data_IF_591350215258
#
_entry.id   IF_591350215258
#
_cell.length_a   1.000
_cell.length_b   1.000
_cell.length_c   1.000
_cell.angle_alpha   90.00
_cell.angle_beta   90.00
_cell.angle_gamma   90.00
#
_symmetry.space_group_name_H-M   'P 1'
#
loop_
_entity.id
_entity.type
_entity.pdbx_description
1 polymer ?
#
# COMPACT_ATOMS: atom_id res chain seq x y z
N UNK A 1 11.14 -3.29 -5.46
CA UNK A 1 9.48 -3.36 -5.52
C UNK A 1 9.42 -3.21 -3.41
N UNK A 2 8.24 -2.72 -3.10
CA UNK A 2 8.42 -1.81 -2.13
C UNK A 2 6.44 -2.37 -1.48
N UNK A 3 6.51 -3.02 -0.42
CA UNK A 3 4.80 -3.15 0.49
C UNK A 3 4.86 -2.05 1.41
N UNK A 4 3.65 -1.67 1.71
CA UNK A 4 2.93 -0.87 2.86
C UNK A 4 2.14 -0.89 3.27
N UNK A 5 1.79 -1.67 4.63
CA UNK A 5 0.92 -2.02 5.76
C UNK A 5 0.88 -0.86 6.87
N UNK A 6 -0.16 -1.04 6.60
CA UNK A 6 -0.69 0.56 7.60
C UNK A 6 -2.11 0.54 8.21
N UNK A 7 -2.00 0.82 9.44
CA UNK A 7 -3.34 0.74 10.18
C UNK A 7 -3.54 2.58 10.76
N UNK A 8 -4.78 2.77 10.14
CA UNK A 8 -5.12 4.75 10.18
C UNK A 8 -6.29 4.72 11.03
N UNK A 9 -6.37 5.68 12.00
CA UNK A 9 -7.28 5.41 12.48
C UNK A 9 -8.56 6.68 11.76
N UNK A 10 -9.99 6.42 12.81
CA UNK A 10 -10.79 7.35 11.52
C UNK A 10 -10.75 9.02 11.65
N UNK A 11 -9.42 9.63 12.27
CA UNK A 11 -9.05 11.13 12.36
C UNK A 11 -7.79 11.03 11.44
N UNK A 12 -8.02 9.62 10.39
CA UNK A 12 -6.55 10.01 9.62
C UNK A 12 -5.17 9.77 10.04
N UNK A 13 -4.78 9.69 11.90
CA UNK A 13 -3.55 9.64 12.60
C UNK A 13 -3.14 8.14 12.08
N UNK A 14 -1.80 8.05 11.91
CA UNK A 14 -1.79 6.45 11.22
C UNK A 14 -1.11 5.77 13.06
N UNK A 15 -1.21 4.84 13.15
CA UNK A 15 -1.46 3.71 14.23
C UNK A 15 -0.24 2.93 14.03
N UNK A 16 -0.19 2.32 13.09
CA UNK A 16 1.10 1.57 12.84
C UNK A 16 1.43 1.84 11.53
N UNK A 17 2.66 1.34 11.02
CA UNK A 17 2.72 1.62 9.39
C UNK A 17 4.21 0.98 9.50
N UNK A 18 4.35 -0.04 8.44
CA UNK A 18 5.62 -0.64 8.25
C UNK A 18 6.04 -0.41 6.81
N UNK A 19 6.90 -1.04 6.33
CA UNK A 19 7.59 -0.79 4.63
C UNK A 19 8.36 -2.37 4.61
N UNK A 20 8.44 -3.10 3.89
CA UNK A 20 8.90 -4.41 3.80
C UNK A 20 9.17 -4.22 1.96
N UNK A 21 10.26 -4.10 1.59
CA UNK A 21 11.01 -4.19 0.37
C UNK A 21 12.04 -5.19 -0.25
N UNK A 22 12.41 -5.03 -1.17
CA UNK A 22 13.12 -5.67 -2.18
C UNK A 22 13.43 -5.18 -3.77
N UNK A 23 15.07 -5.67 -3.61
CA UNK A 23 15.57 -5.13 -5.14
C UNK A 23 15.69 -6.90 -5.64
N UNK A 24 14.48 -6.56 -6.76
CA UNK A 24 15.18 -7.50 -7.91
C UNK A 24 16.10 -7.43 -8.73
N UNK A 25 17.24 -8.51 -9.27
CA UNK A 25 18.19 -7.97 -10.36
C UNK A 25 17.62 -8.64 -11.58
N UNK A 26 18.23 -8.44 -12.80
CA UNK A 26 17.87 -8.93 -14.16
C UNK A 26 19.11 -8.74 -14.43
N UNK A 27 20.39 -9.43 -15.03
CA UNK A 27 21.07 -9.50 -15.16
C UNK A 27 21.38 -10.25 -16.72
N UNK A 28 22.35 -9.66 -17.20
CA UNK A 28 22.39 -9.85 -18.91
C UNK A 28 24.14 -9.32 -19.59
N UNK A 29 24.99 -9.67 -18.86
CA UNK A 29 26.08 -8.92 -18.68
C UNK A 29 27.36 -10.29 -19.45
N UNK A 30 28.33 -9.69 -20.02
CA UNK A 30 29.07 -11.15 -20.22
C UNK A 30 30.31 -11.51 -19.22
N UNK A 31 31.12 -12.75 -19.25
CA UNK A 31 31.99 -12.62 -18.34
C UNK A 31 31.43 -13.10 -16.54
N UNK A 32 32.22 -12.71 -16.07
CA UNK A 32 31.87 -12.45 -14.25
C UNK A 32 32.30 -11.02 -13.75
N UNK A 33 31.38 -10.09 -14.07
CA UNK A 33 31.45 -8.48 -13.70
C UNK A 33 31.53 -8.49 -11.97
N UNK A 34 32.27 -7.40 -11.56
CA UNK A 34 31.98 -7.39 -10.31
C UNK A 34 31.60 -5.86 -10.00
N UNK A 35 30.18 -6.11 -9.61
CA UNK A 35 28.89 -4.54 -9.32
C UNK A 35 29.38 -4.36 -7.71
N UNK A 36 29.31 -2.84 -7.79
CA UNK A 36 29.08 -2.15 -6.80
C UNK A 36 27.93 -1.31 -6.90
N UNK A 37 27.21 -1.77 -5.90
CA UNK A 37 25.73 -0.62 -5.54
C UNK A 37 25.91 -0.15 -4.53
N UNK A 38 25.70 1.38 -4.68
CA UNK A 38 25.45 2.24 -3.08
C UNK A 38 24.09 2.88 -3.33
N UNK A 39 23.43 3.35 -2.24
CA UNK A 39 22.55 3.66 -2.14
C UNK A 39 22.61 5.28 -1.26
N UNK A 40 21.67 6.62 -1.43
CA UNK A 40 21.86 7.80 -0.82
C UNK A 40 22.19 7.51 0.65
N UNK A 41 20.82 7.10 0.75
CA UNK A 41 20.54 7.14 2.37
C UNK A 41 20.49 5.21 2.88
N UNK A 42 21.84 4.66 3.03
CA UNK A 42 21.48 3.05 3.23
C UNK A 42 20.80 2.49 4.82
N UNK A 43 21.40 3.62 5.84
CA UNK A 43 20.81 3.48 6.97
C UNK A 43 19.17 3.53 7.19
N UNK A 44 18.38 3.59 6.42
CA UNK A 44 16.82 3.34 6.18
C UNK A 44 16.86 1.78 6.21
N UNK A 45 17.50 0.95 5.99
CA UNK A 45 17.23 -0.48 5.58
C UNK A 45 17.93 -0.85 6.64
N UNK A 46 16.61 -1.68 7.30
CA UNK A 46 17.17 -2.47 8.28
C UNK A 46 16.38 -4.11 7.48
N UNK A 47 16.75 -4.93 8.70
CA UNK A 47 17.00 -6.22 8.79
C UNK A 47 17.34 -6.76 7.54
N UNK A 48 18.42 -6.44 6.94
CA UNK A 48 18.07 -6.54 5.64
C UNK A 48 19.09 -8.55 5.36
N UNK A 49 17.77 -8.95 4.23
CA UNK A 49 18.57 -10.50 3.79
C UNK A 49 19.15 -9.99 2.31
N UNK A 50 20.44 -11.00 2.43
CA UNK A 50 21.55 -10.84 1.22
C UNK A 50 21.23 -12.06 0.43
N UNK A 51 21.70 -11.57 -0.79
CA UNK A 51 21.78 -12.59 -1.66
C UNK A 51 23.07 -13.21 -1.48
N UNK A 52 23.48 -14.76 -1.64
CA UNK A 52 24.86 -15.60 -1.34
C UNK A 52 25.60 -14.71 -2.08
N UNK A 53 25.63 -13.96 -3.24
CA UNK A 53 26.89 -13.47 -4.14
C UNK A 53 26.89 -12.17 -3.39
N UNK A 54 26.43 -11.73 -2.23
CA UNK A 54 26.67 -10.48 -1.65
C UNK A 54 28.02 -10.84 -0.45
N UNK A 55 29.17 -9.56 -1.12
CA UNK A 55 29.92 -10.02 0.46
C UNK A 55 30.01 -8.78 1.32
N UNK A 56 29.10 -9.63 2.11
CA UNK A 56 28.53 -9.59 3.26
C UNK A 56 29.29 -8.08 4.04
N UNK A 57 30.88 -8.91 4.41
CA UNK A 57 31.50 -7.73 5.12
C UNK A 57 31.83 -6.43 4.35
N UNK A 58 31.68 -6.62 3.54
CA UNK A 58 31.62 -4.77 2.62
C UNK A 58 30.32 -4.12 2.82
N UNK A 59 29.18 -4.77 3.13
CA UNK A 59 27.89 -4.15 3.38
C UNK A 59 28.00 -3.79 5.28
N UNK A 60 28.62 -4.45 5.91
CA UNK A 60 28.44 -4.24 7.53
C UNK A 60 29.97 -3.28 7.45
N UNK A 61 30.97 -2.94 6.81
CA UNK A 61 31.98 -1.64 7.28
C UNK A 61 31.29 -0.65 6.15
N UNK A 62 31.25 -0.73 4.96
CA UNK A 62 31.27 0.89 4.05
C UNK A 62 29.73 0.34 3.75
N UNK A 63 28.44 -0.01 3.96
CA UNK A 63 27.11 0.17 3.80
C UNK A 63 26.88 0.15 1.83
N UNK A 64 28.10 -0.56 1.30
CA UNK A 64 28.42 -1.38 -0.03
C UNK A 64 27.84 -2.30 -0.17
N UNK A 65 27.02 -2.92 -1.41
CA UNK A 65 26.79 -4.18 -1.97
C UNK A 65 27.33 -3.75 -3.06
N UNK A 66 28.63 -4.89 -2.68
CA UNK A 66 28.99 -5.67 -3.79
C UNK A 66 29.26 -6.84 -3.88
N UNK A 67 29.25 -7.16 -5.28
CA UNK A 67 29.21 -8.91 -5.44
C UNK A 67 29.11 -9.04 -7.23
N UNK A 68 29.39 -10.31 -7.26
CA UNK A 68 29.76 -10.96 -8.85
C UNK A 68 28.21 -11.75 -9.19
N UNK A 69 27.22 -11.42 -9.93
CA UNK A 69 25.76 -11.50 -9.94
C UNK A 69 25.71 -12.74 -10.58
N UNK A 70 24.58 -13.66 -10.14
CA UNK A 70 24.44 -14.73 -10.97
C UNK A 70 23.90 -14.78 -12.54
N UNK A 71 23.88 -14.90 -13.52
CA UNK A 71 23.29 -14.65 -14.99
C UNK A 71 21.36 -14.55 -14.47
N UNK A 72 20.99 -13.65 -15.45
CA UNK A 72 19.18 -14.03 -15.07
C UNK A 72 18.88 -13.16 -14.03
N UNK A 73 17.59 -13.79 -13.56
CA UNK A 73 16.82 -13.11 -12.49
C UNK A 73 16.91 -13.43 -11.40
N UNK A 74 17.51 -12.76 -10.66
CA UNK A 74 17.65 -13.01 -9.09
C UNK A 74 16.97 -11.86 -7.92
N UNK A 75 16.83 -12.10 -6.96
CA UNK A 75 16.79 -11.10 -5.82
C UNK A 75 18.12 -10.81 -4.85
N UNK A 76 18.34 -9.23 -5.19
CA UNK A 76 19.67 -8.93 -4.37
C UNK A 76 19.21 -9.19 -2.70
N UNK A 77 18.92 -8.57 -2.33
CA UNK A 77 18.66 -8.15 -0.90
C UNK A 77 16.80 -8.08 -0.56
N UNK A 78 16.34 -8.62 0.32
CA UNK A 78 15.41 -7.97 0.86
C UNK A 78 15.47 -7.22 2.31
N UNK A 79 14.63 -6.55 3.22
CA UNK A 79 14.91 -5.40 3.91
C UNK A 79 13.02 -4.98 4.27
N UNK A 80 13.30 -4.61 5.70
CA UNK A 80 11.94 -3.87 6.44
C UNK A 80 13.19 -2.16 6.33
N UNK A 81 11.74 -1.45 6.54
CA UNK A 81 12.29 -0.07 6.97
C UNK A 81 11.91 0.49 8.73
N UNK A 82 13.20 0.82 9.63
CA UNK A 82 12.18 0.88 10.78
C UNK A 82 11.61 1.83 11.17
N UNK A 83 10.59 1.43 12.27
CA UNK A 83 9.86 2.34 12.84
C UNK A 83 9.95 3.94 13.60
N UNK A 84 11.01 4.02 13.17
CA UNK A 84 11.78 5.00 13.84
C UNK A 84 11.74 6.63 12.79
N UNK A 85 11.32 6.24 11.60
CA UNK A 85 10.61 6.85 10.68
C UNK A 85 9.17 6.92 10.03
N UNK A 86 8.86 8.44 10.03
CA UNK A 86 7.58 8.85 9.57
C UNK A 86 7.19 7.91 8.27
N UNK A 87 6.45 6.65 8.25
CA UNK A 87 5.96 6.58 6.84
C UNK A 87 4.99 7.25 6.39
N UNK A 88 5.37 8.16 4.82
CA UNK A 88 4.29 8.31 4.29
C UNK A 88 3.72 7.91 3.49
N UNK A 89 2.05 8.11 4.38
CA UNK A 89 1.36 7.26 4.04
C UNK A 89 0.39 7.52 2.54
N UNK A 90 0.20 7.20 1.43
CA UNK A 90 0.42 8.04 -0.09
C UNK A 90 -1.09 8.42 -0.19
N UNK A 91 -2.06 7.72 0.61
CA UNK A 91 -3.74 7.36 0.16
C UNK A 91 -4.65 8.08 1.10
N UNK A 92 -5.34 8.78 1.34
CA UNK A 92 -6.32 8.89 1.85
C UNK A 92 -8.03 8.82 2.08
N UNK A 93 -8.49 8.54 3.06
CA UNK A 93 -9.96 8.10 2.97
C UNK A 93 -10.44 9.38 3.64
N UNK A 94 -11.89 9.93 3.38
CA UNK A 94 -12.85 10.40 3.45
C UNK A 94 -13.85 9.42 3.62
N UNK A 95 -14.08 9.46 4.81
CA UNK A 95 -15.53 8.38 5.05
C UNK A 95 -16.76 9.33 5.98
N UNK A 96 -17.99 8.75 5.62
CA UNK A 96 -18.54 9.04 6.90
C UNK A 96 -19.94 7.68 6.12
N UNK A 97 -19.64 6.84 7.38
CA UNK A 97 -21.00 5.96 7.26
C UNK A 97 -21.70 5.94 8.39
N UNK A 98 -22.82 5.92 8.49
CA UNK A 98 -24.19 6.25 9.36
C UNK A 98 -24.95 4.60 9.32
N UNK A 99 -24.74 3.89 10.13
CA UNK A 99 -26.32 2.99 10.12
C UNK A 99 -27.35 2.81 10.09
N UNK A 100 -27.36 3.98 11.58
CA UNK A 100 -28.93 4.66 11.99
C UNK A 100 -29.33 5.75 10.59
N UNK A 101 -28.41 6.51 9.63
CA UNK A 101 -29.01 6.71 8.49
C UNK A 101 -29.37 6.15 7.66
N UNK A 102 -28.73 4.95 7.44
CA UNK A 102 -28.46 3.77 6.32
C UNK A 102 -27.77 4.94 5.93
N UNK A 103 -26.94 5.31 5.67
CA UNK A 103 -26.00 6.47 4.39
C UNK A 103 -24.70 5.52 4.46
N UNK A 104 -24.02 6.00 3.29
CA UNK A 104 -22.37 5.63 3.18
C UNK A 104 -22.19 6.64 2.43
N UNK A 105 -20.99 7.34 2.46
CA UNK A 105 -19.85 8.48 2.00
C UNK A 105 -18.84 7.97 1.86
N UNK A 106 -17.72 7.57 0.99
CA UNK A 106 -16.23 7.66 1.13
C UNK A 106 -16.14 8.07 -0.48
N UNK A 107 -14.89 8.63 -0.03
CA UNK A 107 -13.92 9.53 -0.60
C UNK A 107 -12.48 9.27 -0.33
N UNK A 108 -11.87 8.84 -1.55
CA UNK A 108 -10.32 8.38 -1.69
C UNK A 108 -9.86 9.86 -2.32
N UNK A 109 -8.63 9.59 -1.83
CA UNK A 109 -7.67 10.52 -2.93
C UNK A 109 -6.14 10.58 -2.14
N UNK A 110 -5.31 11.30 -2.59
CA UNK A 110 -3.89 11.46 -2.65
C UNK A 110 -3.39 12.29 -1.22
N UNK A 111 -2.26 11.58 -0.71
CA UNK A 111 -1.76 12.20 0.68
C UNK A 111 -0.20 12.70 0.13
N UNK A 112 0.38 11.83 0.33
CA UNK A 112 1.95 11.57 -0.12
C UNK A 112 2.50 11.17 -0.94
N UNK A 113 2.40 11.26 -2.55
CA UNK A 113 2.45 10.42 -3.46
C UNK A 113 3.75 11.14 -3.81
N UNK A 114 4.65 12.31 -3.82
CA UNK A 114 5.36 12.70 -4.47
C UNK A 114 5.07 13.48 -5.82
N UNK A 115 3.46 13.30 -6.42
CA UNK A 115 3.09 13.56 -7.72
C UNK A 115 2.87 12.68 -8.75
N UNK A 116 3.23 11.25 -8.06
CA UNK A 116 3.36 10.00 -8.62
C UNK A 116 1.77 9.71 -8.19
N UNK A 117 0.85 8.59 -10.19
CA UNK A 117 -0.11 8.76 -10.08
C UNK A 117 -0.26 7.20 -9.15
N UNK A 118 -1.24 7.39 -8.09
CA UNK A 118 -1.93 5.69 -7.29
C UNK A 118 -3.25 5.20 -8.40
N UNK A 119 -2.67 3.93 -8.72
CA UNK A 119 -3.27 3.20 -9.55
C UNK A 119 -3.79 1.49 -8.80
N UNK A 120 -4.56 1.01 -9.73
CA UNK A 120 -4.88 -0.03 -9.06
C UNK A 120 -5.96 -0.18 -7.55
N UNK A 121 -6.64 0.93 -7.51
CA UNK A 121 -7.18 1.53 -6.20
C UNK A 121 -7.98 0.55 -6.18
N UNK A 122 -8.49 -0.17 -4.90
CA UNK A 122 -9.58 -0.89 -5.06
C UNK A 122 -9.73 -0.74 -3.30
N UNK A 123 -11.14 -0.71 -3.05
CA UNK A 123 -11.62 -0.70 -1.42
C UNK A 123 -12.22 -1.75 -1.15
N UNK A 124 -11.75 -2.67 -0.15
CA UNK A 124 -12.66 -3.62 0.71
C UNK A 124 -13.54 -3.27 1.63
N UNK A 125 -15.14 -3.18 1.89
CA UNK A 125 -15.48 -3.00 3.58
C UNK A 125 -16.30 -4.35 4.09
N UNK A 126 -15.71 -4.92 5.10
CA UNK A 126 -16.55 -5.96 5.88
C UNK A 126 -17.46 -5.89 6.35
N UNK A 127 -18.74 -5.33 5.73
CA UNK A 127 -20.05 -4.97 6.27
C UNK A 127 -20.60 -5.83 7.61
N UNK A 128 -21.12 -5.25 9.00
CA UNK A 128 -21.81 -5.79 9.93
C UNK A 128 -23.09 -6.92 8.85
N UNK A 129 -23.26 -8.00 9.98
CA UNK A 129 -24.42 -9.34 9.52
C UNK A 129 -25.68 -8.58 9.31
N UNK A 130 -25.83 -7.37 9.99
CA UNK A 130 -27.53 -6.53 9.62
C UNK A 130 -27.38 -6.16 8.51
N UNK A 131 -26.13 -5.50 7.71
CA UNK A 131 -26.80 -5.32 6.30
C UNK A 131 -26.85 -6.28 5.56
N UNK A 132 -28.45 -5.66 4.64
CA UNK A 132 -29.09 -6.38 3.69
C UNK A 132 -28.49 -6.18 2.54
N UNK A 133 -28.04 -4.92 1.98
CA UNK A 133 -28.19 -4.48 0.85
C UNK A 133 -26.96 -3.01 0.80
N UNK A 134 -26.37 -2.70 -0.29
CA UNK A 134 -25.89 -1.40 -0.13
C UNK A 134 -26.28 -1.15 -1.74
N UNK A 135 -26.93 0.30 -1.68
CA UNK A 135 -27.26 1.00 -3.52
C UNK A 135 -26.61 2.18 -3.14
N UNK A 136 -25.34 2.16 -3.87
CA UNK A 136 -24.31 3.42 -3.74
C UNK A 136 -24.52 3.61 -5.66
N UNK A 137 -24.00 4.63 -5.59
CA UNK A 137 -23.62 5.41 -6.99
C UNK A 137 -22.10 5.79 -6.77
N UNK A 138 -21.37 4.93 -7.52
CA UNK A 138 -19.67 5.17 -8.04
C UNK A 138 -19.39 6.57 -8.70
N UNK A 139 -18.95 7.50 -8.23
CA UNK A 139 -18.48 8.80 -9.21
C UNK A 139 -17.58 8.25 -10.21
N UNK A 140 -16.53 6.97 -10.10
CA UNK A 140 -15.50 6.39 -10.53
C UNK A 140 -15.10 4.83 -10.39
N UNK A 141 -15.19 4.08 -11.46
CA UNK A 141 -15.26 2.57 -11.28
C UNK A 141 -16.53 2.03 -10.60
N UNK A 142 -16.26 0.65 -10.81
CA UNK A 142 -17.51 -0.15 -10.23
C UNK A 142 -17.53 -1.05 -8.84
N UNK A 143 -18.77 -0.92 -8.26
CA UNK A 143 -18.72 -1.37 -6.94
C UNK A 143 -19.72 -2.60 -7.08
N UNK A 144 -19.91 -3.75 -5.99
CA UNK A 144 -20.33 -4.74 -5.90
C UNK A 144 -20.55 -5.06 -4.37
N UNK A 145 -21.52 -5.70 -4.06
CA UNK A 145 -21.69 -5.99 -2.58
C UNK A 145 -22.20 -7.34 -2.72
N UNK A 146 -21.64 -8.36 -1.90
CA UNK A 146 -22.10 -9.76 -1.99
C UNK A 146 -23.01 -9.57 -0.28
N UNK A 147 -24.28 -10.45 -0.44
CA UNK A 147 -24.91 -10.38 0.68
C UNK A 147 -24.56 -11.50 1.37
N UNK A 148 -24.23 -12.50 1.04
CA UNK A 148 -24.02 -13.75 1.54
C UNK A 148 -22.60 -13.25 2.51
N UNK A 149 -21.32 -13.01 1.86
CA UNK A 149 -20.10 -12.99 2.76
C UNK A 149 -20.04 -11.72 3.19
N UNK A 150 -21.06 -10.54 2.71
CA UNK A 150 -21.05 -9.37 3.42
C UNK A 150 -19.79 -8.13 3.54
N UNK A 151 -19.46 -8.79 2.32
CA UNK A 151 -18.40 -8.06 1.69
C UNK A 151 -18.94 -6.84 0.26
N UNK A 152 -18.41 -5.19 0.78
CA UNK A 152 -18.57 -4.64 0.06
C UNK A 152 -17.17 -4.56 -0.93
N UNK A 153 -17.19 -4.27 -2.30
CA UNK A 153 -16.03 -4.03 -3.10
C UNK A 153 -16.29 -2.97 -3.85
N UNK A 154 -14.86 -2.01 -4.35
CA UNK A 154 -14.93 -0.85 -4.82
C UNK A 154 -13.68 -0.73 -5.44
N UNK A 155 -13.83 -0.71 -6.80
CA UNK A 155 -12.67 -1.22 -7.83
C UNK A 155 -12.64 0.57 -9.05
N UNK A 156 -11.92 1.00 -7.60
CA UNK A 156 -12.18 2.66 -8.08
C UNK A 156 -11.25 3.16 -9.66
N UNK A 157 -10.00 1.89 -9.49
CA UNK A 157 -8.92 2.20 -10.86
C UNK A 157 -7.61 3.44 -10.50
N UNK A 158 -7.39 4.18 -11.20
CA UNK A 158 -6.28 5.34 -11.58
C UNK A 158 -6.90 6.71 -10.66
N UNK A 159 -6.70 6.85 -9.57
CA UNK A 159 -7.26 8.20 -9.00
C UNK A 159 -7.01 9.59 -9.66
N UNK A 160 -8.23 10.30 -9.87
CA UNK A 160 -8.18 11.36 -10.98
C UNK A 160 -8.31 12.63 -9.49
N UNK A 161 -7.14 13.14 -9.53
CA UNK A 161 -6.65 14.40 -8.65
C UNK A 161 -7.65 15.62 -9.04
N UNK A 162 -8.13 16.03 -10.46
CA UNK A 162 -9.12 17.07 -10.26
C UNK A 162 -10.30 17.06 -9.94
N UNK A 163 -10.62 15.59 -9.74
CA UNK A 163 -12.16 14.64 -9.51
C UNK A 163 -12.09 13.99 -8.49
N UNK A 164 -11.41 13.62 -7.74
CA UNK A 164 -11.67 12.88 -6.41
C UNK A 164 -12.45 11.63 -6.50
N UNK A 165 -12.52 10.44 -6.47
CA UNK A 165 -13.47 9.42 -7.15
C UNK A 165 -14.00 9.38 -5.63
N UNK A 166 -15.11 9.65 -5.19
CA UNK A 166 -16.30 8.93 -4.08
C UNK A 166 -17.21 8.23 -4.85
N UNK A 167 -17.34 7.24 -3.33
CA UNK A 167 -18.97 6.31 -3.39
C UNK A 167 -19.79 6.69 -2.36
N UNK A 168 -21.11 6.74 -2.93
CA UNK A 168 -22.06 7.52 -2.05
C UNK A 168 -23.40 6.52 -2.15
N UNK A 169 -24.13 6.43 -0.88
CA UNK A 169 -25.55 5.98 -1.33
C UNK A 169 -25.98 5.22 0.41
N UNK A 170 -27.23 4.54 0.26
CA UNK A 170 -27.84 3.97 1.35
C UNK A 170 -27.56 2.86 1.47
N UNK A 171 -27.80 2.16 2.75
CA UNK A 171 -27.24 0.67 3.18
C UNK A 171 -28.89 0.45 3.82
N UNK A 172 -29.03 -0.80 3.39
CA UNK A 172 -30.45 -0.97 3.64
C UNK A 172 -29.82 -2.18 5.16
N UNK A 173 -30.35 -1.70 6.19
CA UNK A 173 -30.31 -3.24 6.85
C UNK A 173 -31.96 -3.51 7.58
N UNK A 174 -31.29 -4.93 8.13
CA UNK A 174 -32.50 -6.40 8.74
C UNK A 174 -33.31 -5.57 10.08
N UNK A 175 -34.81 -5.12 9.80
CA UNK A 175 -35.68 -4.55 11.24
C UNK A 175 -34.87 -5.94 12.17
N UNK A 176 -35.31 -4.87 13.06
CA UNK A 176 -35.08 -5.36 14.42
C UNK A 176 -33.83 -5.78 15.26
N UNK A 177 -32.66 -5.62 13.74
CA UNK A 177 -31.30 -5.64 14.63
C UNK A 177 -30.38 -4.79 15.55
N UNK A 178 -29.95 -5.57 16.74
CA UNK A 178 -29.19 -4.50 17.33
C UNK A 178 -28.52 -3.51 16.77
N UNK A 179 -28.29 -2.29 17.59
CA UNK A 179 -27.83 -1.40 17.09
C UNK A 179 -26.20 -1.46 16.73
N UNK A 180 -25.90 -1.03 15.59
CA UNK A 180 -24.56 -1.21 15.23
C UNK A 180 -23.58 -0.09 16.17
N UNK A 181 -22.68 -0.87 16.87
CA UNK A 181 -21.94 0.26 17.56
C UNK A 181 -20.48 0.98 17.35
N UNK A 182 -19.99 0.20 15.97
CA UNK A 182 -18.82 1.06 15.47
C UNK A 182 -18.64 0.88 14.24
N UNK A 183 -18.20 1.11 13.25
CA UNK A 183 -17.81 1.41 11.87
C UNK A 183 -17.00 0.14 11.22
N UNK A 184 -17.31 -0.55 10.09
CA UNK A 184 -16.52 -1.46 9.90
C UNK A 184 -14.90 -0.56 9.12
N UNK A 185 -13.99 -1.79 9.51
CA UNK A 185 -12.64 -1.05 8.83
C UNK A 185 -13.02 -0.82 7.02
N UNK A 186 -12.13 -0.21 6.77
CA UNK A 186 -12.13 0.40 5.29
C UNK A 186 -10.66 -0.64 4.65
N UNK A 187 -10.73 -1.50 4.26
CA UNK A 187 -9.34 -1.96 3.73
C UNK A 187 -9.19 -1.56 2.53
N UNK A 188 -7.95 -1.26 1.42
CA UNK A 188 -7.42 -0.32 0.58
C UNK A 188 -6.41 -0.80 -0.09
N UNK A 189 -6.11 -1.36 -1.41
CA UNK A 189 -5.22 -1.55 -1.98
C UNK A 189 -4.97 -1.07 -2.94
N UNK A 190 -3.39 -0.62 -3.78
CA UNK A 190 -3.32 0.33 -4.48
C UNK A 190 -1.81 0.28 -5.11
N UNK A 191 -1.32 0.63 -6.30
CA UNK A 191 0.11 0.41 -6.78
C UNK A 191 0.25 2.31 -7.01
N UNK A 192 1.30 2.05 -6.86
CA UNK A 192 2.08 3.56 -7.46
C UNK A 192 3.39 3.42 -7.94
N UNK A 193 3.60 3.54 -9.19
CA UNK A 193 4.96 3.22 -10.48
C UNK A 193 5.79 4.32 -9.94
N UNK A 194 6.79 3.40 -10.00
CA UNK A 194 8.00 4.55 -10.03
C UNK A 194 8.44 5.37 -8.65
N UNK A 195 7.64 4.86 -7.16
CA UNK A 195 8.09 5.47 -6.40
C UNK A 195 8.63 4.54 -5.36
N UNK A 196 9.53 4.41 -4.27
CA UNK A 196 9.40 4.02 -3.52
C UNK A 196 9.26 4.93 -1.80
N UNK A 197 8.44 4.12 -0.84
CA UNK A 197 7.44 4.79 -0.39
C UNK A 197 8.57 5.13 1.10
N UNK A 198 9.27 4.20 1.37
CA UNK A 198 10.32 4.44 2.09
C UNK A 198 11.55 5.66 1.94
N UNK A 199 11.44 6.29 0.38
CA UNK A 199 12.78 7.26 -0.38
C UNK A 199 14.30 5.99 -0.07
N UNK A 200 13.83 5.14 -0.62
CA UNK A 200 15.30 4.51 -0.95
C UNK A 200 15.42 4.73 -2.22
N UNK A 201 16.72 5.20 -2.37
CA UNK A 201 17.50 5.54 -3.50
C UNK A 201 18.68 5.04 -4.01
N UNK A 202 18.95 4.69 -4.91
CA UNK A 202 20.08 4.20 -5.69
C UNK A 202 20.88 5.38 -5.66
N UNK A 203 22.11 5.62 -5.70
CA UNK A 203 22.89 6.71 -5.88
C UNK A 203 23.98 6.08 -7.33
N UNK A 204 23.89 4.83 -6.57
CA UNK A 204 25.26 4.31 -7.86
C UNK A 204 25.11 2.68 -8.09
N UNK A 205 25.40 2.70 -9.35
CA UNK A 205 25.84 1.04 -9.39
C UNK A 205 26.66 1.17 -10.78
#
# INVERSE_FOLDING_TARGET
>A
IEEVDAIIDKSGGTVSAEIQGYIDCCIKLSGMPDLTMTFVNPRILDDVSFHPCVRFKRWESEKVLSFIPPDGNFRLISYHISSQSIVAIPIYIKHFISFREGRLDITVGPKQTMGRQVENVSIEVPMPKAVLNCTLVPSQGKYSFDPVSKVLQWDVGKIDVTKLPNIRGTISLQAGSPPIESNPSVNVSFTINQMAVSGVKVSRL
#
